data_IF_362387608328
#
_entry.id   IF_362387608328
#
_cell.length_a   1.000
_cell.length_b   1.000
_cell.length_c   1.000
_cell.angle_alpha   90.00
_cell.angle_beta   90.00
_cell.angle_gamma   90.00
#
_symmetry.space_group_name_H-M   'P 1'
#
loop_
_entity.id
_entity.type
_entity.pdbx_description
1 polymer ?
#
# COMPACT_ATOMS: atom_id res chain seq x y z
N UNK A 1 10.52 -34.33 -2.77
CA UNK A 1 10.85 -33.52 -1.61
C UNK A 1 10.98 -32.14 -1.86
N UNK A 2 10.67 -30.92 -1.22
CA UNK A 2 11.06 -29.50 -1.85
C UNK A 2 12.22 -29.34 -1.08
N UNK A 3 13.33 -29.21 -1.92
CA UNK A 3 14.56 -28.60 -1.97
C UNK A 3 14.57 -27.94 -0.88
N UNK A 4 15.20 -28.28 0.25
CA UNK A 4 15.25 -27.46 1.44
C UNK A 4 16.51 -26.30 0.75
N UNK A 5 15.76 -25.11 0.80
CA UNK A 5 16.58 -23.51 0.42
C UNK A 5 17.49 -23.79 1.85
N UNK A 6 18.99 -23.61 1.12
CA UNK A 6 20.06 -22.78 2.38
C UNK A 6 19.25 -21.53 3.19
N UNK A 7 19.41 -21.61 4.68
CA UNK A 7 19.13 -20.74 5.29
C UNK A 7 19.34 -19.06 4.77
N UNK A 8 18.42 -18.08 4.85
CA UNK A 8 18.55 -16.50 4.84
C UNK A 8 20.09 -16.03 6.06
N UNK A 9 20.88 -15.32 5.03
CA UNK A 9 21.92 -15.26 5.63
C UNK A 9 21.91 -13.73 6.65
N UNK A 10 21.25 -12.87 5.56
CA UNK A 10 20.88 -11.76 5.89
C UNK A 10 19.44 -10.98 5.82
N UNK A 11 19.01 -9.67 6.99
CA UNK A 11 17.95 -8.67 6.20
C UNK A 11 18.38 -7.63 5.04
N UNK A 12 17.92 -6.93 4.34
CA UNK A 12 18.46 -6.39 3.56
C UNK A 12 17.77 -5.22 3.06
N UNK A 13 17.84 -3.73 3.67
CA UNK A 13 17.13 -2.69 3.20
C UNK A 13 17.64 -2.46 1.98
N UNK A 14 16.35 -2.03 0.60
CA UNK A 14 16.78 -1.92 -0.60
C UNK A 14 15.72 -0.91 -0.80
N UNK A 15 16.94 0.50 -0.92
CA UNK A 15 16.63 1.73 -1.19
C UNK A 15 15.68 1.61 -2.57
N UNK A 16 14.78 1.65 -2.82
CA UNK A 16 14.75 1.52 -4.36
C UNK A 16 13.95 3.31 -5.26
N UNK A 17 13.79 4.13 -3.69
CA UNK A 17 13.94 5.59 -4.45
C UNK A 17 14.46 5.99 -4.49
N UNK A 18 14.50 7.34 -5.28
CA UNK A 18 15.83 8.50 -5.96
C UNK A 18 16.09 9.07 -4.38
N UNK A 19 15.09 8.82 -3.39
CA UNK A 19 15.08 9.77 -2.05
C UNK A 19 14.65 9.05 -1.35
N UNK A 20 14.56 8.98 0.03
CA UNK A 20 14.08 8.27 1.42
C UNK A 20 13.99 8.83 2.54
N UNK A 21 12.97 10.15 3.19
CA UNK A 21 13.20 10.40 3.92
C UNK A 21 13.81 10.22 5.18
N UNK A 22 14.42 11.05 6.06
CA UNK A 22 15.32 10.25 7.36
C UNK A 22 14.48 9.56 8.25
N UNK A 23 13.28 10.10 8.61
CA UNK A 23 11.71 9.46 9.36
C UNK A 23 11.69 8.27 8.92
N UNK A 24 11.25 7.96 7.23
CA UNK A 24 11.07 6.71 6.64
C UNK A 24 12.07 5.72 6.76
N UNK A 25 13.73 6.13 6.69
CA UNK A 25 14.91 5.24 7.02
C UNK A 25 14.85 4.41 8.14
N UNK A 26 14.71 5.71 8.98
CA UNK A 26 14.39 5.11 10.98
C UNK A 26 13.71 4.06 10.74
N UNK A 27 12.27 4.37 10.42
CA UNK A 27 10.81 3.08 10.90
C UNK A 27 11.40 2.37 9.76
N UNK A 28 11.60 2.46 8.93
CA UNK A 28 12.49 0.79 7.85
C UNK A 28 13.34 -0.07 8.39
N UNK A 29 14.28 0.93 9.48
CA UNK A 29 15.33 0.26 9.68
C UNK A 29 15.17 -0.96 10.91
N UNK A 30 14.17 0.12 11.61
CA UNK A 30 13.15 -0.75 12.49
C UNK A 30 12.62 -1.93 12.52
N UNK A 31 11.76 -1.95 11.08
CA UNK A 31 11.49 -3.00 10.74
C UNK A 31 12.19 -4.25 10.36
N UNK A 32 12.82 -3.88 9.90
CA UNK A 32 14.20 -4.70 9.10
C UNK A 32 14.57 -5.65 10.28
N UNK A 33 14.91 -5.11 11.59
CA UNK A 33 15.07 -5.76 12.69
C UNK A 33 13.92 -6.72 13.24
N UNK A 34 12.79 -5.88 13.82
CA UNK A 34 11.73 -6.73 14.08
C UNK A 34 11.68 -8.19 12.55
N UNK A 35 11.69 -7.97 11.76
CA UNK A 35 11.50 -9.01 10.32
C UNK A 35 13.18 -9.88 10.86
N UNK A 36 14.32 -9.42 10.71
CA UNK A 36 15.45 -9.86 11.26
C UNK A 36 15.18 -10.88 12.52
N UNK A 37 14.37 -10.50 13.45
CA UNK A 37 14.34 -11.57 14.99
C UNK A 37 13.50 -12.97 14.31
N UNK A 38 11.97 -12.30 13.35
CA UNK A 38 11.45 -12.63 13.24
C UNK A 38 11.53 -14.40 12.04
N UNK A 39 12.76 -13.51 12.02
CA UNK A 39 13.66 -15.17 10.98
C UNK A 39 14.44 -15.94 11.03
N UNK A 40 14.92 -15.25 12.60
CA UNK A 40 16.02 -15.49 13.16
C UNK A 40 17.48 -15.47 12.61
N UNK A 41 17.48 -13.97 11.97
CA UNK A 41 18.81 -13.53 11.02
C UNK A 41 19.21 -12.49 12.27
N UNK A 42 20.61 -12.28 12.31
CA UNK A 42 21.10 -11.02 13.61
C UNK A 42 21.72 -10.41 12.53
N UNK A 43 21.89 -10.33 11.61
CA UNK A 43 22.46 -9.31 10.64
C UNK A 43 21.56 -8.45 9.84
N UNK A 44 21.06 -7.12 9.83
CA UNK A 44 20.64 -6.23 8.91
C UNK A 44 21.75 -5.08 8.19
N UNK A 45 21.55 -5.45 7.01
CA UNK A 45 22.28 -4.67 6.24
C UNK A 45 21.41 -3.20 5.26
N UNK A 46 22.20 -2.53 4.91
CA UNK A 46 21.85 -1.25 3.90
C UNK A 46 21.58 -1.45 2.33
N UNK A 47 22.69 -2.78 2.21
CA UNK A 47 22.81 -2.51 0.99
C UNK A 47 23.04 -4.05 0.14
N UNK A 48 22.93 -5.16 -0.77
CA UNK A 48 23.15 -5.99 -0.46
C UNK A 48 24.37 -6.62 -0.46
N UNK A 49 23.76 -7.90 0.07
CA UNK A 49 25.84 -7.84 0.34
C UNK A 49 26.49 -9.16 -0.39
N UNK A 50 27.50 -8.27 -1.18
CA UNK A 50 28.54 -8.84 -2.09
C UNK A 50 29.00 -10.40 -1.83
N UNK A 51 27.67 -10.83 -2.19
CA UNK A 51 28.56 -12.81 -1.83
C UNK A 51 27.58 -13.36 -2.96
N UNK A 52 27.84 -14.35 -3.96
CA UNK A 52 27.20 -15.08 -4.44
C UNK A 52 26.52 -16.71 -4.10
N UNK A 53 26.66 -16.64 -2.56
CA UNK A 53 26.03 -17.43 -1.76
C UNK A 53 25.25 -16.97 -0.48
N UNK A 54 25.20 -15.18 -0.58
CA UNK A 54 24.21 -14.61 0.52
C UNK A 54 23.04 -14.61 -0.01
N UNK A 55 21.97 -15.33 0.41
CA UNK A 55 21.05 -15.41 0.74
C UNK A 55 20.02 -14.56 1.62
N UNK A 56 19.28 -13.70 1.00
CA UNK A 56 19.08 -12.30 1.50
C UNK A 56 17.85 -12.41 1.96
N UNK A 57 16.82 -11.34 2.46
CA UNK A 57 15.20 -11.55 2.73
C UNK A 57 15.44 -10.22 2.47
N UNK A 58 14.43 -9.44 1.39
CA UNK A 58 14.41 -8.00 1.72
C UNK A 58 13.69 -7.34 1.75
N UNK A 59 13.84 -6.04 1.90
CA UNK A 59 12.48 -4.75 2.54
C UNK A 59 13.25 -4.03 1.53
N UNK A 60 12.13 -3.68 0.46
CA UNK A 60 12.56 -2.43 -0.57
C UNK A 60 11.24 -1.35 0.03
N UNK A 61 12.34 -0.32 -0.23
CA UNK A 61 11.34 0.99 0.63
C UNK A 61 9.93 1.35 -0.58
N UNK A 62 9.96 0.44 -1.99
CA UNK A 62 9.01 0.67 -2.68
C UNK A 62 8.65 -0.58 -3.43
N UNK A 63 7.42 -0.60 -4.03
CA UNK A 63 7.26 -2.01 -5.10
C UNK A 63 8.52 -2.35 -5.95
N UNK A 64 9.37 -3.45 -5.81
CA UNK A 64 10.25 -3.54 -6.65
C UNK A 64 9.83 -4.06 -7.97
N UNK A 65 10.29 -3.40 -8.96
CA UNK A 65 10.04 -2.83 -10.66
C UNK A 65 11.31 -3.35 -11.08
N UNK A 66 11.30 -4.20 -12.15
CA UNK A 66 12.32 -4.75 -12.60
C UNK A 66 12.66 -5.98 -12.44
N UNK A 67 12.16 -6.97 -13.73
CA UNK A 67 12.50 -8.65 -13.17
C UNK A 67 14.00 -8.81 -13.42
N UNK A 68 14.57 -8.08 -14.06
CA UNK A 68 16.28 -8.49 -14.46
C UNK A 68 17.00 -8.14 -12.78
N UNK A 69 16.76 -6.87 -12.04
CA UNK A 69 16.84 -6.97 -10.72
C UNK A 69 16.83 -8.09 -9.44
N UNK A 70 15.42 -7.90 -9.89
CA UNK A 70 14.57 -9.07 -8.79
C UNK A 70 15.57 -10.57 -9.30
N UNK A 71 15.41 -11.37 -10.57
CA UNK A 71 16.35 -12.31 -10.66
C UNK A 71 18.19 -12.04 -10.51
N UNK A 72 18.45 -10.57 -10.54
CA UNK A 72 20.18 -10.51 -9.97
C UNK A 72 19.79 -10.85 -8.37
N UNK A 73 18.95 -10.81 -7.54
CA UNK A 73 18.92 -10.42 -6.28
C UNK A 73 17.95 -11.73 -5.44
N UNK A 74 18.08 -12.90 -6.92
CA UNK A 74 17.44 -14.36 -6.01
C UNK A 74 16.30 -13.90 -5.71
N UNK A 75 15.50 -13.15 -5.56
CA UNK A 75 14.23 -13.04 -5.34
C UNK A 75 12.83 -13.90 -6.02
N UNK A 76 12.43 -15.03 -5.61
CA UNK A 76 11.54 -16.25 -6.11
C UNK A 76 10.24 -15.88 -5.96
N UNK A 77 10.36 -15.94 -4.60
CA UNK A 77 9.00 -15.94 -3.61
C UNK A 77 8.52 -14.79 -3.08
N UNK A 78 7.44 -15.15 -1.97
CA UNK A 78 6.91 -14.24 -0.77
C UNK A 78 8.06 -13.93 0.42
N UNK A 79 8.23 -15.53 0.45
CA UNK A 79 9.45 -15.49 1.22
C UNK A 79 11.04 -15.02 1.20
N UNK A 80 11.17 -14.50 0.36
CA UNK A 80 12.52 -13.49 -0.51
C UNK A 80 12.35 -12.21 -0.10
N UNK A 81 11.07 -11.52 0.16
CA UNK A 81 10.79 -9.98 0.44
C UNK A 81 10.01 -9.40 1.20
N UNK A 82 10.00 -8.40 2.07
CA UNK A 82 8.58 -8.00 2.33
C UNK A 82 8.03 -6.82 2.12
N UNK A 83 7.63 -6.93 0.58
CA UNK A 83 6.36 -5.87 0.35
C UNK A 83 6.39 -6.88 -1.13
N UNK A 84 6.34 -5.90 -2.14
CA UNK A 84 6.15 -7.05 -4.01
C UNK A 84 7.26 -6.32 -4.28
N UNK A 85 7.09 -7.26 -5.76
CA UNK A 85 7.55 -7.36 -6.86
C UNK A 85 6.92 -7.58 -8.03
N UNK A 86 6.70 -6.57 -9.27
CA UNK A 86 5.64 -6.43 -10.55
C UNK A 86 6.74 -6.26 -11.57
N UNK A 87 6.38 -6.31 -12.75
CA UNK A 87 7.20 -6.45 -14.37
C UNK A 87 7.37 -4.93 -14.80
N UNK A 88 6.20 -4.23 -14.34
CA UNK A 88 6.36 -2.93 -15.32
C UNK A 88 5.62 -1.36 -13.92
N UNK A 89 6.23 -0.38 -14.26
CA UNK A 89 5.84 0.49 -13.30
C UNK A 89 4.74 0.80 -12.84
N UNK A 90 3.52 0.72 -14.31
CA UNK A 90 2.29 1.06 -13.85
C UNK A 90 1.76 -0.27 -12.68
N UNK A 91 2.30 -1.36 -13.08
CA UNK A 91 1.19 -2.53 -11.63
C UNK A 91 1.86 -2.03 -9.98
N UNK A 92 2.78 -1.27 -10.16
CA UNK A 92 3.64 -0.67 -8.97
C UNK A 92 2.86 0.03 -8.02
N UNK A 93 1.42 0.71 -9.09
CA UNK A 93 1.08 1.97 -8.80
C UNK A 93 -0.76 1.70 -9.02
N UNK A 94 -1.49 2.73 -8.58
CA UNK A 94 -3.06 2.57 -9.00
C UNK A 94 -3.38 2.85 -9.77
N UNK A 95 -2.87 3.18 -10.54
CA UNK A 95 -2.69 2.73 -12.36
C UNK A 95 -3.92 1.74 -12.76
N UNK A 96 -3.33 0.70 -12.30
CA UNK A 96 -3.72 -1.01 -12.82
C UNK A 96 -5.42 -0.63 -12.53
N UNK A 97 -6.37 0.44 -11.77
CA UNK A 97 -7.53 0.34 -10.71
C UNK A 97 -8.51 0.36 -11.87
N UNK A 98 -8.42 1.06 -13.59
CA UNK A 98 -9.37 1.09 -14.17
C UNK A 98 -8.82 0.87 -15.41
N UNK A 99 -10.03 0.78 -15.83
CA UNK A 99 -9.71 0.03 -17.71
C UNK A 99 -9.44 1.72 -18.56
N UNK A 100 -8.68 1.36 -19.83
CA UNK A 100 -8.34 2.51 -20.37
C UNK A 100 -9.95 3.17 -21.41
N UNK A 101 -9.60 4.19 -21.56
CA UNK A 101 -10.74 4.63 -22.71
C UNK A 101 -10.35 4.10 -24.30
N UNK A 102 -11.86 4.13 -24.86
CA UNK A 102 -11.82 3.40 -25.74
C UNK A 102 -10.28 3.54 -27.11
N UNK A 103 -9.95 3.38 -27.87
CA UNK A 103 -8.55 3.68 -28.30
C UNK A 103 -7.54 4.17 -28.05
N UNK A 104 -7.22 4.17 -26.36
CA UNK A 104 -6.33 4.66 -25.93
C UNK A 104 -4.43 4.09 -25.80
N UNK A 105 -3.71 5.08 -25.68
CA UNK A 105 -2.32 4.77 -25.64
C UNK A 105 -2.14 4.00 -24.66
N UNK A 106 -1.40 2.80 -24.43
CA UNK A 106 -0.71 2.33 -23.13
C UNK A 106 0.76 1.55 -23.39
N UNK A 107 1.33 1.31 -22.17
CA UNK A 107 2.51 1.10 -22.05
C UNK A 107 2.65 -0.53 -22.74
N UNK A 108 4.09 -1.27 -22.73
CA UNK A 108 4.13 -2.22 -22.66
C UNK A 108 3.73 -3.19 -21.64
N UNK A 109 3.12 -4.41 -21.38
CA UNK A 109 2.52 -5.07 -20.55
C UNK A 109 1.13 -4.66 -19.79
N UNK A 110 0.63 -3.53 -20.26
CA UNK A 110 -0.63 -3.19 -19.74
C UNK A 110 -2.03 -4.67 -20.22
N UNK A 111 -2.77 -4.62 -19.60
CA UNK A 111 -4.04 -5.06 -19.79
C UNK A 111 -4.95 -4.78 -18.97
N UNK A 112 -5.95 -4.60 -20.09
CA UNK A 112 -7.62 -4.73 -19.34
C UNK A 112 -8.11 -5.65 -18.85
N UNK A 113 -7.85 -7.06 -18.64
CA UNK A 113 -8.20 -7.80 -18.22
C UNK A 113 -8.15 -8.15 -16.72
N UNK A 114 -7.26 -7.47 -16.08
CA UNK A 114 -7.30 -6.51 -14.78
C UNK A 114 -8.26 -6.37 -14.07
N UNK A 115 -8.64 -4.95 -14.83
CA UNK A 115 -9.81 -4.31 -14.71
C UNK A 115 -11.15 -4.16 -14.40
N UNK A 116 -11.45 -5.44 -15.92
CA UNK A 116 -12.31 -6.23 -16.14
C UNK A 116 -12.67 -7.46 -14.92
N UNK A 117 -11.91 -7.77 -14.25
CA UNK A 117 -12.02 -9.21 -13.66
C UNK A 117 -12.18 -8.36 -11.66
N UNK A 118 -12.00 -7.37 -11.40
CA UNK A 118 -11.59 -6.69 -10.51
C UNK A 118 -13.02 -5.45 -10.62
N UNK A 119 -13.61 -5.65 -11.61
CA UNK A 119 -14.78 -4.64 -11.91
C UNK A 119 -15.65 -4.25 -10.74
N UNK A 120 -16.40 -5.19 -10.21
CA UNK A 120 -17.02 -5.14 -8.64
C UNK A 120 -16.12 -4.54 -7.19
N UNK A 121 -15.39 -4.37 -7.54
CA UNK A 121 -14.04 -3.80 -6.73
C UNK A 121 -13.85 -2.29 -7.17
N UNK A 122 -14.20 -1.78 -8.04
CA UNK A 122 -13.74 -0.90 -8.37
C UNK A 122 -14.57 0.56 -8.42
N UNK A 123 -14.33 1.83 -7.93
CA UNK A 123 -14.68 3.11 -8.62
C UNK A 123 -15.09 3.52 -9.98
N UNK A 124 -15.73 4.30 -10.48
CA UNK A 124 -15.74 4.20 -12.55
C UNK A 124 -14.65 4.89 -12.22
N UNK A 125 -14.39 4.97 -12.94
CA UNK A 125 -13.12 5.74 -13.52
C UNK A 125 -12.28 5.47 -15.13
N UNK A 126 -11.40 5.66 -15.17
CA UNK A 126 -10.29 5.93 -16.22
C UNK A 126 -8.85 5.95 -15.86
N UNK A 127 -7.79 4.52 -16.47
CA UNK A 127 -6.42 5.26 -16.60
C UNK A 127 -6.52 5.45 -17.65
N UNK A 128 -5.04 6.48 -17.90
CA UNK A 128 -5.06 6.94 -19.01
C UNK A 128 -2.74 7.31 -19.11
N UNK A 129 -2.02 6.94 -19.94
CA UNK A 129 -1.09 7.04 -20.11
C UNK A 129 -0.74 8.35 -21.72
N UNK A 130 -1.65 9.30 -21.86
CA UNK A 130 -1.75 10.41 -22.61
C UNK A 130 -2.24 11.51 -22.13
N UNK A 131 -1.47 13.00 -22.27
CA UNK A 131 -2.71 13.75 -21.97
C UNK A 131 -3.68 13.89 -22.79
N UNK A 132 -3.88 13.12 -24.11
CA UNK A 132 -4.85 13.74 -25.14
C UNK A 132 -6.13 12.39 -24.17
N UNK A 133 -5.61 11.41 -24.13
CA UNK A 133 -6.39 10.28 -23.82
C UNK A 133 -7.20 10.56 -22.37
N UNK A 134 -6.44 11.66 -21.55
CA UNK A 134 -6.82 12.04 -19.64
C UNK A 134 -7.78 13.51 -20.43
N UNK A 135 -7.86 14.09 -21.62
CA UNK A 135 -9.07 14.78 -22.01
C UNK A 135 -10.13 13.75 -22.50
N UNK A 136 -10.32 12.88 -23.09
CA UNK A 136 -11.12 12.20 -23.32
C UNK A 136 -11.90 11.51 -21.86
N UNK A 137 -10.76 10.46 -21.09
CA UNK A 137 -11.24 10.34 -20.25
C UNK A 137 -11.88 11.41 -18.78
N UNK A 138 -11.60 12.43 -18.77
CA UNK A 138 -12.49 13.97 -18.10
C UNK A 138 -13.86 14.26 -18.88
N UNK A 139 -13.94 13.81 -20.00
CA UNK A 139 -14.76 14.29 -20.64
C UNK A 139 -15.95 13.67 -20.64
N UNK A 140 -15.61 11.85 -20.33
CA UNK A 140 -16.48 10.77 -20.74
C UNK A 140 -16.60 11.42 -18.92
N UNK A 141 -15.88 11.04 -17.99
CA UNK A 141 -16.57 11.20 -16.45
C UNK A 141 -17.15 12.41 -16.01
N UNK A 142 -17.20 13.23 -16.56
CA UNK A 142 -17.72 15.06 -15.95
C UNK A 142 -19.18 14.93 -16.67
N UNK A 143 -20.13 13.99 -17.39
CA UNK A 143 -21.40 13.89 -18.00
C UNK A 143 -22.34 13.27 -16.42
N UNK A 144 -21.40 12.57 -15.87
CA UNK A 144 -21.97 12.09 -14.27
C UNK A 144 -21.82 12.49 -12.94
N UNK A 145 -20.87 13.66 -12.67
CA UNK A 145 -19.92 14.40 -12.15
C UNK A 145 -18.98 14.99 -11.57
N UNK A 146 -18.38 14.77 -10.61
CA UNK A 146 -17.52 15.70 -10.58
C UNK A 146 -16.00 14.62 -10.60
N UNK A 147 -14.88 14.70 -11.03
CA UNK A 147 -13.73 13.90 -11.18
C UNK A 147 -12.56 14.07 -10.43
N UNK A 148 -12.47 12.84 -9.73
CA UNK A 148 -10.80 13.27 -8.85
C UNK A 148 -9.44 12.90 -10.09
N UNK A 149 -8.80 13.65 -10.15
CA UNK A 149 -7.86 13.40 -10.99
C UNK A 149 -6.62 13.23 -10.02
N UNK A 150 -5.76 12.01 -9.69
CA UNK A 150 -4.52 11.46 -9.25
C UNK A 150 -3.09 10.64 -9.85
N UNK A 151 -2.54 11.60 -9.63
CA UNK A 151 -0.67 11.32 -10.07
C UNK A 151 -0.95 9.92 -8.80
N UNK A 152 -0.19 9.22 -10.29
CA UNK A 152 0.04 7.97 -9.52
C UNK A 152 0.87 7.41 -8.30
N UNK A 153 1.83 8.31 -8.64
CA UNK A 153 3.27 8.49 -7.49
C UNK A 153 3.60 9.14 -6.40
N UNK A 154 2.09 10.04 -6.51
CA UNK A 154 1.53 10.66 -4.87
C UNK A 154 0.98 10.01 -4.16
N UNK A 155 2.37 9.83 -2.58
CA UNK A 155 1.18 8.99 -1.82
C UNK A 155 0.04 9.93 -0.64
N UNK A 156 -0.23 9.49 0.18
CA UNK A 156 -1.70 10.16 1.11
C UNK A 156 -2.34 10.97 0.59
N UNK A 157 -2.80 11.20 -0.76
CA UNK A 157 -4.13 11.81 -1.27
C UNK A 157 -3.17 13.33 -1.71
N UNK A 158 -2.08 13.10 -0.95
CA UNK A 158 -1.03 14.97 -1.93
C UNK A 158 -1.36 14.90 -3.57
N UNK A 159 -1.80 15.87 -4.32
CA UNK A 159 -1.51 16.11 -5.70
C UNK A 159 -3.08 15.83 -6.43
N UNK A 160 -3.80 14.99 -5.54
CA UNK A 160 -4.83 15.05 -6.13
C UNK A 160 -6.11 16.04 -6.10
N UNK A 161 -6.46 15.84 -7.10
CA UNK A 161 -7.70 17.13 -7.30
C UNK A 161 -8.91 16.78 -7.63
N UNK A 162 -9.85 17.64 -7.53
CA UNK A 162 -11.62 17.55 -8.08
C UNK A 162 -11.56 18.20 -8.74
N UNK A 163 -11.66 18.14 -10.21
CA UNK A 163 -12.40 18.58 -11.11
C UNK A 163 -13.67 18.86 -11.32
N UNK A 164 -14.14 20.13 -12.20
CA UNK A 164 -16.13 19.92 -12.05
C UNK A 164 -16.09 20.46 -13.91
N UNK A 165 -14.96 20.66 -14.70
CA UNK A 165 -14.84 21.08 -16.03
C UNK A 165 -13.77 20.28 -16.57
N UNK A 166 -13.71 20.65 -17.98
CA UNK A 166 -12.50 19.80 -18.77
C UNK A 166 -11.62 21.15 -18.16
N UNK A 167 -11.71 22.32 -18.14
CA UNK A 167 -10.67 23.30 -18.55
C UNK A 167 -9.80 23.49 -16.83
N UNK A 168 -10.78 22.95 -15.79
CA UNK A 168 -9.74 22.57 -14.86
C UNK A 168 -8.53 21.46 -14.50
N UNK A 169 -8.45 20.90 -16.09
CA UNK A 169 -7.86 19.85 -15.86
C UNK A 169 -6.45 20.37 -16.79
N UNK A 170 -6.90 21.23 -17.21
CA UNK A 170 -5.34 21.46 -18.14
C UNK A 170 -4.23 21.89 -17.76
N UNK A 171 -3.74 22.93 -16.43
CA UNK A 171 -2.70 23.08 -15.77
C UNK A 171 -2.39 22.27 -14.85
N UNK A 172 -3.08 20.87 -14.74
CA UNK A 172 -2.35 19.78 -14.35
C UNK A 172 -1.98 18.81 -15.31
N UNK A 173 -2.32 19.13 -16.49
CA UNK A 173 -1.63 18.56 -17.66
C UNK A 173 -0.52 18.87 -18.26
N UNK A 174 -0.17 20.06 -18.19
CA UNK A 174 0.77 21.72 -18.57
C UNK A 174 1.88 20.87 -17.35
N UNK A 175 2.18 20.93 -15.88
CA UNK A 175 2.86 20.33 -15.00
C UNK A 175 2.93 19.09 -15.56
N UNK A 176 2.57 17.83 -15.90
CA UNK A 176 2.76 16.72 -15.90
C UNK A 176 4.07 16.67 -17.16
N UNK A 177 4.93 15.78 -17.03
CA UNK A 177 6.28 15.76 -17.61
C UNK A 177 5.92 13.89 -18.83
N UNK A 178 5.59 14.43 -20.59
CA UNK A 178 5.17 13.51 -20.62
C UNK A 178 5.73 11.77 -20.73
N UNK A 179 7.05 11.45 -20.24
CA UNK A 179 7.64 10.76 -20.67
C UNK A 179 7.02 9.75 -19.25
N UNK A 180 7.02 10.83 -18.07
CA UNK A 180 6.42 9.87 -16.70
C UNK A 180 5.20 9.33 -16.65
N UNK A 181 4.34 10.13 -17.56
CA UNK A 181 2.88 9.83 -17.84
C UNK A 181 2.91 8.57 -18.97
N UNK A 182 3.66 8.57 -19.60
CA UNK A 182 4.02 7.61 -20.32
C UNK A 182 4.54 6.15 -20.00
N UNK A 183 5.02 6.48 -18.91
CA UNK A 183 5.49 5.20 -18.33
C UNK A 183 4.81 4.43 -16.58
N UNK A 184 4.25 5.78 -16.25
CA UNK A 184 3.58 5.28 -14.83
C UNK A 184 1.78 5.48 -15.29
N UNK A 185 1.31 6.83 -15.69
CA UNK A 185 0.18 6.72 -15.91
C UNK A 185 -0.62 8.17 -15.07
N UNK A 186 -2.22 8.24 -15.26
CA UNK A 186 -2.95 8.80 -14.38
C UNK A 186 -4.43 8.30 -14.56
N UNK A 187 -4.84 8.18 -13.38
CA UNK A 187 -5.91 8.02 -12.52
C UNK A 187 -7.12 8.87 -12.57
N UNK A 188 -8.29 9.04 -13.52
CA UNK A 188 -9.57 10.04 -13.46
C UNK A 188 -10.58 9.34 -13.02
N UNK A 189 -11.07 9.50 -11.47
CA UNK A 189 -12.20 8.18 -11.14
C UNK A 189 -13.43 9.05 -10.66
N UNK A 190 -14.66 8.75 -10.74
CA UNK A 190 -15.84 9.32 -10.01
C UNK A 190 -14.79 10.27 -8.60
N UNK A 191 -15.41 11.19 -8.33
CA UNK A 191 -15.44 11.82 -6.93
C UNK A 191 -16.42 11.51 -5.72
N UNK A 192 -16.30 11.56 -4.86
CA UNK A 192 -17.37 11.38 -4.19
C UNK A 192 -17.46 12.30 -2.75
N UNK A 193 -18.47 12.20 -2.08
CA UNK A 193 -19.16 12.56 -1.40
C UNK A 193 -19.47 11.77 0.53
N UNK A 194 -18.88 12.37 1.24
CA UNK A 194 -19.20 11.75 2.50
C UNK A 194 -18.01 10.65 3.04
N UNK A 195 -16.86 10.48 2.28
CA UNK A 195 -16.24 9.17 2.38
C UNK A 195 -15.63 8.77 4.02
N UNK A 196 -15.88 7.35 3.45
CA UNK A 196 -15.19 6.17 4.77
C UNK A 196 -14.58 5.35 4.22
N UNK A 197 -12.96 5.03 4.67
CA UNK A 197 -11.65 4.77 3.70
C UNK A 197 -11.41 3.58 5.15
N UNK A 198 -11.33 2.26 4.14
CA UNK A 198 -11.04 1.36 4.97
C UNK A 198 -9.27 0.50 4.50
N UNK A 199 -9.01 0.34 5.67
CA UNK A 199 -7.69 -0.27 5.00
C UNK A 199 -7.71 -2.06 5.63
N UNK A 200 -7.51 -2.65 4.16
CA UNK A 200 -7.30 -4.17 4.45
C UNK A 200 -6.22 -4.62 3.88
N UNK A 201 -5.35 -5.52 4.89
CA UNK A 201 -4.24 -6.20 3.90
C UNK A 201 -4.04 -7.38 4.95
N UNK A 202 -3.09 -8.14 4.17
CA UNK A 202 -2.34 -8.87 4.41
C UNK A 202 -0.90 -9.34 4.42
N UNK A 203 0.19 -10.00 5.35
CA UNK A 203 1.23 -9.94 5.96
C UNK A 203 1.72 -11.79 5.54
N UNK A 204 2.76 -12.40 4.83
CA UNK A 204 3.14 -13.04 4.87
C UNK A 204 4.63 -13.27 5.27
N UNK A 205 5.34 -13.51 6.43
CA UNK A 205 6.46 -13.37 7.02
C UNK A 205 6.71 -15.07 8.18
N UNK A 206 7.63 -15.64 7.64
CA UNK A 206 8.33 -16.72 8.50
C UNK A 206 7.13 -17.76 9.17
N UNK A 207 6.81 -18.24 7.68
CA UNK A 207 5.54 -19.15 7.67
C UNK A 207 4.22 -18.63 8.26
N UNK A 208 4.30 -17.37 8.92
CA UNK A 208 2.88 -16.96 9.25
C UNK A 208 2.39 -15.75 8.40
N UNK A 209 0.35 -16.43 8.32
CA UNK A 209 0.15 -15.43 7.32
C UNK A 209 -1.02 -14.39 8.54
N UNK A 210 -0.62 -13.42 8.38
CA UNK A 210 -1.70 -12.35 9.09
C UNK A 210 -2.69 -11.52 8.22
N UNK A 211 -4.03 -11.41 8.55
CA UNK A 211 -4.76 -10.37 7.86
C UNK A 211 -5.41 -9.48 8.70
N UNK A 212 -5.79 -7.90 8.29
CA UNK A 212 -6.56 -7.65 9.09
C UNK A 212 -7.39 -6.42 8.17
N UNK A 213 -8.17 -5.43 9.19
CA UNK A 213 -8.94 -4.28 8.88
C UNK A 213 -8.84 -3.61 9.63
N UNK A 214 -9.00 -2.49 8.96
CA UNK A 214 -8.90 -1.32 10.39
C UNK A 214 -9.49 0.16 9.41
N UNK A 215 -9.68 1.09 9.79
CA UNK A 215 -9.36 2.45 9.82
C UNK A 215 -8.25 3.38 9.67
N UNK A 216 -7.96 4.31 9.11
CA UNK A 216 -7.11 5.24 9.07
C UNK A 216 -7.67 6.28 9.76
N UNK A 217 -6.24 7.17 11.05
CA UNK A 217 -6.97 8.70 11.05
C UNK A 217 -6.26 9.81 10.34
N UNK A 218 -6.73 11.13 10.61
CA UNK A 218 -5.57 12.05 10.35
C UNK A 218 -4.65 12.65 11.06
N UNK A 219 -3.80 13.29 11.10
CA UNK A 219 -2.82 14.36 11.79
C UNK A 219 -3.00 15.76 11.03
N UNK A 220 -2.44 16.59 11.86
CA UNK A 220 -2.30 18.30 11.62
C UNK A 220 -0.61 18.08 11.24
N UNK A 221 -0.15 18.47 10.36
CA UNK A 221 1.10 18.96 10.21
C UNK A 221 1.52 19.83 10.47
N UNK A 222 2.83 20.48 10.46
CA UNK A 222 3.09 21.87 11.27
C UNK A 222 2.97 23.01 10.11
N UNK A 223 2.16 22.90 8.96
CA UNK A 223 1.41 23.93 8.01
C UNK A 223 -0.24 23.65 8.18
N UNK A 224 -0.76 22.79 9.43
CA UNK A 224 -2.15 22.85 9.79
C UNK A 224 -2.38 21.80 8.95
N UNK A 225 -2.08 21.47 7.40
CA UNK A 225 -2.67 20.18 6.71
C UNK A 225 -2.94 19.29 7.59
N UNK A 226 -4.33 18.77 7.07
CA UNK A 226 -4.33 17.15 7.26
C UNK A 226 -3.66 16.26 6.01
N UNK A 227 -2.78 15.24 7.10
CA UNK A 227 -2.16 14.15 6.29
C UNK A 227 -2.23 13.04 7.37
N UNK A 228 -1.87 11.80 6.77
CA UNK A 228 -2.10 10.29 7.90
C UNK A 228 -1.43 10.77 8.79
N UNK A 229 -2.12 10.55 9.59
CA UNK A 229 -1.69 10.09 11.27
C UNK A 229 -1.57 8.95 12.09
N UNK A 230 -2.30 7.70 11.12
CA UNK A 230 -1.87 6.55 11.48
C UNK A 230 -2.91 5.82 10.98
N UNK A 231 -2.96 4.04 11.73
CA UNK A 231 -4.00 3.38 11.40
C UNK A 231 -4.62 3.03 12.25
N UNK A 232 -5.69 2.07 12.74
CA UNK A 232 -6.16 1.77 13.67
C UNK A 232 -6.64 0.14 12.93
N UNK A 233 -5.84 -1.06 13.58
CA UNK A 233 -6.03 -2.52 13.04
C UNK A 233 -6.79 -3.85 14.10
N UNK A 234 -7.20 -4.33 13.39
CA UNK A 234 -7.83 -5.78 14.02
C UNK A 234 -7.24 -6.57 13.22
N UNK A 235 -6.39 -7.35 13.90
CA UNK A 235 -5.55 -8.11 13.07
C UNK A 235 -5.92 -9.65 13.50
N UNK A 236 -6.15 -10.85 12.79
CA UNK A 236 -6.39 -12.00 12.82
C UNK A 236 -5.02 -13.02 12.23
N UNK A 237 -4.81 -14.23 12.72
CA UNK A 237 -3.94 -15.11 12.42
C UNK A 237 -4.66 -15.87 11.10
N UNK A 238 -3.95 -15.79 10.08
CA UNK A 238 -4.52 -16.72 9.02
C UNK A 238 -5.18 -15.21 7.71
N UNK A 239 -5.55 -16.11 6.55
CA UNK A 239 -5.86 -15.34 5.62
C UNK A 239 -7.49 -14.67 5.71
N UNK A 240 -7.87 -13.67 4.41
CA UNK A 240 -8.49 -12.98 4.86
C UNK A 240 -10.10 -14.09 5.21
N UNK A 241 -9.81 -15.11 4.64
CA UNK A 241 -11.12 -16.12 4.92
C UNK A 241 -11.58 -16.45 7.00
N UNK A 242 -10.66 -16.06 6.97
CA UNK A 242 -10.23 -15.83 8.81
C UNK A 242 -10.94 -14.66 9.52
N UNK A 243 -10.47 -13.70 8.24
CA UNK A 243 -11.00 -12.80 8.56
C UNK A 243 -12.04 -11.79 8.69
N UNK A 244 -12.99 -12.66 7.26
CA UNK A 244 -14.69 -12.58 7.08
C UNK A 244 -15.31 -13.26 8.46
N UNK A 245 -14.56 -14.10 9.18
CA UNK A 245 -15.04 -14.97 10.24
C UNK A 245 -15.46 -14.18 11.51
N UNK A 246 -14.93 -13.05 11.55
CA UNK A 246 -15.28 -11.59 12.53
C UNK A 246 -16.65 -11.45 12.66
N UNK A 247 -17.37 -11.07 13.37
CA UNK A 247 -18.61 -10.29 13.59
C UNK A 247 -18.61 -9.09 12.93
N UNK A 248 -18.61 -8.99 11.45
CA UNK A 248 -18.07 -7.63 10.81
C UNK A 248 -19.72 -7.45 10.13
N UNK A 249 -19.45 -5.85 10.35
CA UNK A 249 -21.06 -5.39 9.39
C UNK A 249 -20.41 -5.41 7.78
N UNK A 250 -21.83 -5.44 7.05
CA UNK A 250 -21.63 -5.06 5.82
C UNK A 250 -21.06 -4.95 4.79
N UNK A 251 -20.73 -3.23 5.47
CA UNK A 251 -19.59 -2.44 4.25
C UNK A 251 -18.39 -2.87 4.24
N UNK A 252 -17.44 -3.16 5.72
CA UNK A 252 -16.38 -3.86 6.66
C UNK A 252 -16.08 -5.12 5.55
N UNK A 253 -17.07 -6.02 5.60
CA UNK A 253 -17.67 -7.41 4.76
C UNK A 253 -16.85 -6.76 3.28
N UNK A 254 -17.83 -6.07 2.84
CA UNK A 254 -17.88 -5.47 1.57
C UNK A 254 -16.70 -5.30 1.18
N UNK A 255 -15.57 -4.42 1.97
CA UNK A 255 -14.40 -4.01 1.95
C UNK A 255 -13.48 -5.22 1.56
N UNK A 256 -13.05 -6.05 2.35
CA UNK A 256 -12.50 -7.06 2.35
C UNK A 256 -12.75 -8.19 1.69
N UNK A 257 -13.76 -8.41 0.76
CA UNK A 257 -14.22 -9.01 -1.08
C UNK A 257 -13.69 -7.89 -1.82
N UNK A 258 -13.76 -6.82 -2.01
CA UNK A 258 -13.27 -5.97 -2.63
C UNK A 258 -11.73 -6.30 -2.80
N UNK A 259 -11.28 -5.79 -1.71
CA UNK A 259 -9.25 -6.80 -1.62
C UNK A 259 -9.12 -7.16 -2.05
N UNK A 260 -9.82 -8.74 -1.86
CA UNK A 260 -9.43 -10.16 -2.36
C UNK A 260 -9.54 -10.18 -3.87
N UNK A 261 -10.84 -9.84 -4.35
CA UNK A 261 -11.29 -9.71 -6.02
C UNK A 261 -9.85 -8.79 -6.30
N UNK A 262 -9.55 -7.59 -6.01
CA UNK A 262 -8.47 -6.64 -6.74
C UNK A 262 -7.18 -7.90 -6.61
N UNK A 263 -7.04 -8.10 -5.55
CA UNK A 263 -5.83 -9.27 -5.27
C UNK A 263 -5.60 -10.41 -6.28
N UNK A 264 -7.14 -10.92 -6.44
CA UNK A 264 -6.70 -12.42 -7.24
C UNK A 264 -6.61 -11.77 -8.70
N UNK A 265 -7.21 -10.75 -9.16
CA UNK A 265 -7.02 -9.91 -10.59
C UNK A 265 -5.21 -9.79 -10.68
N UNK A 266 -4.67 -8.97 -9.71
CA UNK A 266 -3.19 -8.89 -9.77
C UNK A 266 -2.67 -10.35 -9.61
N UNK A 267 -3.14 -11.53 -9.10
CA UNK A 267 -2.58 -12.63 -9.06
C UNK A 267 -2.51 -13.54 -10.64
N UNK A 268 -3.48 -13.20 -11.10
CA UNK A 268 -3.92 -14.12 -12.45
C UNK A 268 -3.32 -13.20 -13.52
N UNK A 269 -3.17 -11.71 -13.23
CA UNK A 269 -3.11 -11.32 -15.13
C UNK A 269 -1.46 -10.36 -14.57
N UNK A 270 -0.82 -10.39 -13.96
CA UNK A 270 0.31 -9.55 -13.95
C UNK A 270 1.41 -10.94 -13.65
N UNK A 271 2.03 -11.60 -14.68
CA UNK A 271 3.04 -12.45 -14.96
C UNK A 271 4.61 -11.67 -13.99
N UNK A 272 4.80 -13.00 -12.83
CA UNK A 272 6.04 -12.50 -11.90
C UNK A 272 5.39 -12.02 -10.97
N UNK A 273 4.08 -11.23 -10.52
CA UNK A 273 3.76 -10.66 -9.51
C UNK A 273 3.87 -11.75 -8.27
N UNK A 274 4.93 -10.83 -7.04
CA UNK A 274 4.89 -11.52 -6.11
C UNK A 274 4.59 -10.43 -4.96
N UNK A 275 3.91 -10.92 -3.73
CA UNK A 275 3.28 -10.30 -2.76
C UNK A 275 3.49 -10.70 -1.28
N UNK A 276 4.78 -10.49 -0.26
CA UNK A 276 4.41 -11.13 0.84
C UNK A 276 3.86 -9.58 1.77
N UNK A 277 3.81 -8.27 1.25
CA UNK A 277 2.91 -7.90 2.15
C UNK A 277 1.74 -6.76 1.36
N UNK A 278 0.59 -7.13 1.75
CA UNK A 278 -0.79 -6.33 0.76
C UNK A 278 -1.10 -5.45 1.98
N UNK A 279 -1.67 -4.25 1.24
CA UNK A 279 -2.77 -3.17 1.84
C UNK A 279 -3.54 -2.69 0.62
N UNK A 280 -4.57 -2.68 1.00
CA UNK A 280 -5.93 -1.77 0.01
C UNK A 280 -6.54 -1.06 0.62
N UNK A 281 -6.29 0.33 0.28
CA UNK A 281 -7.30 1.50 1.08
C UNK A 281 -8.52 1.31 0.00
N UNK A 282 -10.11 0.88 0.57
CA UNK A 282 -11.05 0.92 0.30
C UNK A 282 -11.91 2.32 0.58
N UNK A 283 -12.53 2.91 -0.50
CA UNK A 283 -13.18 3.93 -0.58
C UNK A 283 -15.02 3.58 -0.26
N UNK A 284 -15.59 4.19 0.52
CA UNK A 284 -17.07 4.12 0.63
C UNK A 284 -17.59 5.01 0.76
N UNK A 285 -18.49 6.25 -0.33
CA UNK A 285 -19.33 7.13 0.00
C UNK A 285 -20.03 7.10 -0.93
N UNK A 286 -21.09 8.65 -1.39
CA UNK A 286 -21.84 8.83 -2.17
C UNK A 286 -21.11 9.55 -3.59
N UNK A 287 -22.01 9.22 -5.08
CA UNK A 287 -21.90 9.86 -6.10
C UNK A 287 -22.80 10.82 -6.23
N UNK A 288 -22.63 11.45 -7.10
CA UNK A 288 -23.47 12.58 -7.02
C UNK A 288 -24.77 12.89 -7.10
N UNK A 289 -25.31 11.54 -7.38
CA UNK A 289 -26.61 10.92 -8.14
C UNK A 289 -27.32 11.06 -6.23
N UNK A 290 -26.38 10.61 -5.68
CA UNK A 290 -26.47 10.35 -3.94
C UNK A 290 -26.73 8.54 -3.93
N UNK A 291 -26.47 7.59 -5.05
CA UNK A 291 -26.00 6.42 -5.13
C UNK A 291 -24.93 6.05 -4.08
N UNK A 292 -24.81 5.09 -3.51
CA UNK A 292 -23.94 4.29 -2.48
C UNK A 292 -22.85 3.99 -3.52
N UNK A 293 -21.13 4.25 -3.29
CA UNK A 293 -20.42 3.62 -4.03
C UNK A 293 -19.84 2.93 -3.27
N UNK A 294 -18.75 2.12 -3.72
CA UNK A 294 -17.44 1.53 -3.10
C UNK A 294 -16.68 0.95 -3.81
N UNK A 295 -15.37 1.23 -3.51
CA UNK A 295 -13.99 0.19 -4.70
C UNK A 295 -12.56 0.46 -4.00
N UNK A 296 -11.74 -0.16 -4.44
CA UNK A 296 -10.58 0.16 -3.90
C UNK A 296 -9.84 1.59 -4.57
N UNK A 297 -9.15 2.58 -4.17
CA UNK A 297 -8.60 3.27 -4.46
C UNK A 297 -6.84 3.50 -4.53
N UNK A 298 -6.36 2.23 -3.92
CA UNK A 298 -4.99 2.10 -4.52
C UNK A 298 -4.90 0.72 -3.38
N UNK A 299 -3.75 -0.01 -4.35
CA UNK A 299 -3.03 -0.53 -3.37
C UNK A 299 -1.81 -0.39 -3.38
N UNK A 300 -1.00 -0.95 -2.09
CA UNK A 300 0.12 -0.69 -1.28
C UNK A 300 0.89 -1.97 -0.85
N UNK A 301 1.91 -2.62 -2.26
CA UNK A 301 2.67 -4.16 -2.16
C UNK A 301 4.35 -3.44 -1.61
N UNK A 302 4.25 -2.42 -0.35
CA UNK A 302 5.18 -2.26 -0.25
C UNK A 302 5.59 -1.85 1.66
N UNK A 303 6.70 -1.50 2.05
CA UNK A 303 6.42 -0.70 3.23
C UNK A 303 5.80 0.48 3.24
N UNK A 304 4.72 0.49 4.59
CA UNK A 304 3.89 1.78 4.35
C UNK A 304 3.42 2.24 6.31
N UNK A 305 2.09 2.99 6.25
CA UNK A 305 2.20 3.04 7.58
C UNK A 305 2.34 2.43 8.28
N UNK A 306 1.13 1.59 7.91
CA UNK A 306 0.69 0.05 8.75
C UNK A 306 1.63 -0.76 8.95
N UNK A 307 3.11 -0.56 8.18
CA UNK A 307 4.05 -1.90 8.75
C UNK A 307 4.76 -1.86 9.56
N UNK A 308 4.57 -0.81 10.52
CA UNK A 308 4.85 -0.82 11.88
C UNK A 308 3.96 -1.31 12.99
N UNK A 309 2.91 -1.16 12.90
CA UNK A 309 1.40 -2.73 13.48
C UNK A 309 1.48 -4.17 13.11
N UNK A 310 1.59 -3.71 11.75
CA UNK A 310 1.83 -5.44 11.32
C UNK A 310 3.26 -6.20 11.61
N UNK A 311 4.56 -5.25 11.76
CA UNK A 311 5.90 -6.67 12.28
C UNK A 311 5.45 -6.67 14.16
N UNK A 312 5.42 -5.90 14.55
CA UNK A 312 4.42 -6.00 16.43
C UNK A 312 3.56 -7.25 16.01
N UNK A 313 2.31 -7.22 15.45
CA UNK A 313 1.11 -8.39 15.71
C UNK A 313 1.79 -9.78 15.07
N UNK A 314 3.02 -9.33 13.74
CA UNK A 314 3.84 -10.81 13.50
C UNK A 314 4.72 -11.22 14.67
N UNK A 315 4.92 -10.43 15.49
CA UNK A 315 6.32 -10.47 16.49
C UNK A 315 5.15 -11.34 17.77
N UNK A 316 3.75 -10.72 18.00
CA UNK A 316 3.42 -10.78 19.29
C UNK A 316 2.45 -12.54 18.89
N UNK A 317 1.91 -12.77 17.40
CA UNK A 317 1.62 -13.81 16.85
C UNK A 317 2.29 -14.89 16.87
N UNK A 318 4.19 -14.88 16.68
CA UNK A 318 5.30 -15.99 16.62
C UNK A 318 5.58 -16.38 17.98
N UNK A 319 4.83 -15.23 19.35
CA UNK A 319 5.48 -15.12 20.47
C UNK A 319 4.30 -16.49 21.46
N UNK A 320 3.30 -16.26 20.65
CA UNK A 320 1.94 -17.03 21.25
C UNK A 320 1.04 -17.39 19.96
N UNK A 321 1.45 -18.75 20.04
CA UNK A 321 0.71 -19.27 19.05
C UNK A 321 -0.75 -19.56 19.21
N UNK A 322 -0.99 -19.54 20.10
CA UNK A 322 -2.49 -20.03 20.56
C UNK A 322 -3.48 -18.37 20.48
N UNK A 323 -2.47 -17.64 19.98
CA UNK A 323 -3.09 -15.74 20.00
C UNK A 323 -3.97 -15.55 18.58
N UNK A 324 -4.90 -15.88 18.21
CA UNK A 324 -5.84 -15.90 16.92
C UNK A 324 -6.42 -14.43 16.27
N UNK A 325 -6.32 -13.37 17.66
CA UNK A 325 -6.40 -11.89 17.08
C UNK A 325 -6.01 -10.76 18.19
N UNK A 326 -5.44 -9.42 17.69
CA UNK A 326 -5.32 -8.40 18.16
C UNK A 326 -5.37 -7.57 17.93
N UNK A 327 -5.94 -6.41 18.26
CA UNK A 327 -5.50 -5.16 18.12
C UNK A 327 -3.96 -4.16 18.10
N UNK A 328 -4.06 -3.74 16.76
CA UNK A 328 -2.20 -2.93 16.64
C UNK A 328 -3.33 -1.41 15.89
N UNK A 329 -2.31 -0.86 16.52
CA UNK A 329 -2.22 0.42 15.88
C UNK A 329 -0.79 1.30 15.65
N UNK A 330 -0.77 2.43 14.49
CA UNK A 330 0.11 3.01 14.13
C UNK A 330 0.54 4.67 14.48
N UNK A 331 0.98 5.26 14.64
CA UNK A 331 0.53 6.61 14.97
C UNK A 331 1.48 7.58 14.40
N UNK A 332 1.59 9.02 13.84
CA UNK A 332 2.38 9.83 13.40
C UNK A 332 2.03 11.11 14.31
N UNK A 333 2.57 11.55 15.27
CA UNK A 333 2.57 13.12 15.66
C UNK A 333 2.87 13.96 15.29
N UNK A 334 3.16 14.75 14.82
CA UNK A 334 3.61 16.23 14.73
C UNK A 334 3.76 17.10 15.88
N UNK A 335 5.50 17.06 16.13
CA UNK A 335 6.06 18.28 17.31
C UNK A 335 6.21 17.08 18.82
N UNK A 336 6.78 18.03 19.38
CA UNK A 336 6.81 16.79 20.86
C UNK A 336 5.49 16.23 21.57
N UNK A 337 5.56 14.75 21.19
CA UNK A 337 4.17 13.88 21.67
C UNK A 337 5.46 13.10 22.88
N UNK A 338 4.24 13.26 24.21
CA UNK A 338 4.31 12.34 25.00
C UNK A 338 4.14 11.05 24.83
N UNK A 339 4.97 9.81 24.84
CA UNK A 339 4.29 8.80 24.42
C UNK A 339 3.64 7.80 25.16
N UNK A 340 2.85 7.04 24.97
CA UNK A 340 2.44 6.02 25.97
C UNK A 340 3.08 5.12 26.14
N UNK A 341 3.25 4.35 27.57
CA UNK A 341 4.00 3.55 28.31
C UNK A 341 4.12 2.56 27.51
N UNK A 342 2.90 2.05 26.71
CA UNK A 342 3.21 0.81 25.90
C UNK A 342 3.79 0.85 24.65
N UNK A 343 4.38 2.27 23.84
CA UNK A 343 4.13 2.57 22.90
C UNK A 343 5.95 1.98 22.84
N UNK A 344 6.15 1.61 21.48
CA UNK A 344 7.16 0.97 20.41
C UNK A 344 7.30 1.87 19.70
N UNK A 345 8.54 2.46 19.70
CA UNK A 345 8.84 4.08 19.42
C UNK A 345 9.66 3.32 17.87
N UNK A 346 9.14 3.82 16.72
CA UNK A 346 10.02 3.66 15.53
C UNK A 346 10.76 4.75 15.28
N UNK A 347 10.35 5.90 15.33
CA UNK A 347 10.75 6.80 15.30
C UNK A 347 10.66 8.29 15.84
N UNK A 348 11.87 9.29 16.36
CA UNK A 348 11.44 10.31 17.01
C UNK A 348 12.10 11.27 17.04
N UNK A 349 12.25 12.53 16.56
CA UNK A 349 13.20 13.47 16.21
C UNK A 349 13.00 14.44 14.83
N UNK A 350 13.86 15.22 14.45
CA UNK A 350 13.71 16.38 13.87
C UNK A 350 14.30 15.98 12.30
N UNK A 351 13.02 15.97 11.20
CA UNK A 351 12.90 15.23 9.90
C UNK A 351 13.55 16.64 8.98
N UNK A 352 13.94 16.73 7.96
CA UNK A 352 14.46 18.12 7.37
C UNK A 352 13.39 18.57 6.49
N UNK A 353 12.43 17.38 6.07
CA UNK A 353 11.33 17.85 5.36
C UNK A 353 9.95 17.93 6.02
N UNK A 354 10.25 17.24 7.25
CA UNK A 354 8.55 17.42 7.81
C UNK A 354 8.58 18.40 9.31
N UNK A 355 9.95 18.43 9.80
CA UNK A 355 10.23 18.93 11.13
C UNK A 355 9.90 17.80 12.14
N UNK A 356 9.91 18.38 13.79
CA UNK A 356 9.64 17.49 14.59
C UNK A 356 8.37 16.36 14.72
N UNK A 357 8.76 15.22 15.10
CA UNK A 357 7.77 14.45 14.48
C UNK A 357 8.23 13.02 15.43
N UNK A 358 6.76 12.40 15.89
CA UNK A 358 7.40 11.16 16.56
C UNK A 358 6.28 9.73 15.78
N UNK A 359 6.86 8.84 15.45
CA UNK A 359 6.51 7.52 15.07
C UNK A 359 6.43 6.28 15.93
N UNK A 360 5.16 5.92 15.79
CA UNK A 360 5.14 4.77 17.00
C UNK A 360 3.63 3.53 16.68
N UNK A 361 4.21 2.58 17.35
CA UNK A 361 3.31 1.43 17.16
C UNK A 361 2.54 0.95 18.78
N UNK A 362 1.68 0.34 18.67
CA UNK A 362 0.91 -0.39 20.15
C UNK A 362 0.41 -2.05 19.56
N UNK A 363 0.50 -2.32 20.61
CA UNK A 363 -0.61 -3.47 20.59
C UNK A 363 -1.71 -3.26 21.88
N UNK A 364 -3.23 -3.68 21.42
CA UNK A 364 -3.79 -3.74 22.65
C UNK A 364 -4.18 -4.76 22.84
N UNK A 365 -4.37 -5.55 23.53
CA UNK A 365 -5.26 -6.83 24.21
C UNK A 365 -6.90 -6.47 23.80
N UNK A 366 -7.17 -7.77 23.34
CA UNK A 366 -8.68 -7.90 22.45
C UNK A 366 -9.84 -7.76 23.27
N UNK A 367 -9.58 -7.92 24.58
CA UNK A 367 -10.59 -8.02 26.04
C UNK A 367 -10.48 -6.28 26.20
N UNK A 368 -10.24 -5.09 26.19
CA UNK A 368 -10.26 -3.90 26.55
C UNK A 368 -11.49 -3.61 25.20
N UNK A 369 -12.62 -3.49 25.46
CA UNK A 369 -13.46 -2.19 24.79
C UNK A 369 -13.49 -1.62 25.73
N UNK A 370 -13.53 -0.33 25.65
CA UNK A 370 -14.00 0.77 25.82
C UNK A 370 -14.98 1.11 24.98
#
# INVERSE_FOLDING_TARGET
MPHSRAPKTAVVLLDTRAHTPDHEQATHLKIAQYLAHLLGIDRVESAPVPSADARCYYVPSDTLVDPTRQMALGIHGEEDLFGGAVSHPHMATKAISHPLPADASFPPGWTDAFAQLASDALLRGYTVFSKADARRAAELLLRDGPVRVKPVLACAGRGQQVINDSQALEPLLQAMDDEALGLWGLVLEEDLDAVETFSVGQVRVAGLTLSYHGTQHLTRDHAGTEVYGGSDLVVVRGDYLQLLQLPLDDHLRLAINQAMAYEQAAERYFPGFIASRRNYDIARGNDRQGHLRSGVLEQSWRIGGASPAEVLALTAFAEDPALQRLCASTHEVFGQARLPADATLFYQGYDSELGQLSKYARIRDHDHRE
#
